data_IF_898593782556
#
_entry.id   IF_898593782556
#
_cell.length_a   1.000
_cell.length_b   1.000
_cell.length_c   1.000
_cell.angle_alpha   90.00
_cell.angle_beta   90.00
_cell.angle_gamma   90.00
#
_symmetry.space_group_name_H-M   'P 1'
#
loop_
_entity.id
_entity.type
_entity.pdbx_description
1 polymer ?
#
# COMPACT_ATOMS: atom_id res chain seq x y z
N UNK A 1 -57.36 73.73 -14.23
CA UNK A 1 -56.27 73.32 -15.20
C UNK A 1 -55.55 72.63 -14.47
N UNK A 2 -55.18 71.38 -15.38
CA UNK A 2 -53.75 70.96 -15.01
C UNK A 2 -53.31 70.62 -14.06
N UNK A 3 -53.19 69.00 -13.95
CA UNK A 3 -52.52 67.90 -13.60
C UNK A 3 -51.90 68.18 -12.25
N UNK A 4 -51.14 66.77 -11.76
CA UNK A 4 -50.61 65.64 -12.17
C UNK A 4 -51.23 64.09 -11.58
N UNK A 5 -51.23 63.09 -12.64
CA UNK A 5 -51.39 61.75 -12.20
C UNK A 5 -49.70 60.95 -12.25
N UNK A 6 -50.17 60.11 -11.22
CA UNK A 6 -48.34 58.92 -11.07
C UNK A 6 -49.23 57.80 -10.89
N UNK A 7 -49.40 57.18 -12.26
CA UNK A 7 -48.19 56.13 -12.77
C UNK A 7 -47.75 54.69 -11.62
N UNK A 8 -48.49 53.49 -12.64
CA UNK A 8 -48.20 52.49 -12.52
C UNK A 8 -47.03 51.98 -13.18
N UNK A 9 -46.47 50.93 -12.82
CA UNK A 9 -45.43 50.22 -13.26
C UNK A 9 -45.60 48.48 -12.74
N UNK A 10 -45.97 47.77 -13.61
CA UNK A 10 -45.84 46.28 -13.33
C UNK A 10 -44.25 46.02 -13.48
N UNK A 11 -43.84 45.18 -12.97
CA UNK A 11 -42.41 44.78 -12.84
C UNK A 11 -42.11 43.14 -13.00
N UNK A 12 -41.99 42.68 -14.33
CA UNK A 12 -41.78 41.52 -14.84
C UNK A 12 -40.58 40.47 -13.81
N UNK A 13 -40.78 39.39 -13.26
CA UNK A 13 -39.63 38.57 -13.12
C UNK A 13 -39.00 37.61 -14.01
N UNK A 14 -38.03 37.82 -14.63
CA UNK A 14 -37.45 37.04 -16.07
C UNK A 14 -36.90 35.73 -14.98
N UNK A 15 -37.40 34.54 -14.82
CA UNK A 15 -36.68 33.14 -14.73
C UNK A 15 -35.66 33.30 -15.91
N UNK A 16 -33.97 33.51 -15.01
CA UNK A 16 -33.39 33.18 -15.71
C UNK A 16 -33.03 31.72 -15.52
N UNK A 17 -32.83 30.60 -16.06
CA UNK A 17 -32.69 29.08 -15.85
C UNK A 17 -30.75 28.77 -15.93
N UNK A 18 -30.80 28.93 -14.65
CA UNK A 18 -29.20 28.35 -14.58
C UNK A 18 -28.88 26.87 -14.51
N UNK A 19 -28.34 26.51 -16.29
CA UNK A 19 -28.47 25.44 -16.45
C UNK A 19 -27.16 25.10 -15.63
N UNK A 20 -26.90 24.09 -14.30
CA UNK A 20 -26.35 23.33 -13.80
C UNK A 20 -25.53 22.48 -14.80
N UNK A 21 -24.62 22.94 -15.35
CA UNK A 21 -23.25 21.94 -16.06
C UNK A 21 -23.17 21.24 -15.07
N UNK A 22 -23.54 19.89 -14.77
CA UNK A 22 -23.21 19.12 -13.85
C UNK A 22 -21.50 18.30 -14.61
N UNK A 23 -20.79 18.50 -14.29
CA UNK A 23 -19.71 17.95 -14.40
C UNK A 23 -19.34 16.48 -14.33
N UNK A 24 -19.99 15.30 -14.63
CA UNK A 24 -20.18 14.60 -14.44
C UNK A 24 -18.59 14.14 -14.31
N UNK A 25 -17.75 13.75 -12.81
CA UNK A 25 -16.34 13.19 -13.03
C UNK A 25 -16.09 12.35 -13.88
N UNK A 26 -15.70 12.32 -15.32
CA UNK A 26 -15.19 11.14 -16.03
C UNK A 26 -14.34 10.19 -15.19
N UNK A 27 -15.51 8.75 -14.64
CA UNK A 27 -14.07 7.66 -13.77
C UNK A 27 -13.55 7.17 -15.26
N UNK A 28 -11.98 7.82 -14.85
CA UNK A 28 -11.71 6.56 -15.85
C UNK A 28 -11.65 5.41 -15.58
N UNK A 29 -11.36 4.55 -16.36
CA UNK A 29 -11.05 2.89 -15.98
C UNK A 29 -9.65 2.63 -15.32
N UNK A 30 -9.52 2.31 -14.68
CA UNK A 30 -8.08 1.86 -13.91
C UNK A 30 -8.19 -0.04 -13.71
N UNK A 31 -7.11 -0.62 -13.91
CA UNK A 31 -7.02 -1.68 -14.12
C UNK A 31 -5.81 -2.12 -12.37
N UNK A 32 -5.97 -3.01 -12.16
CA UNK A 32 -4.78 -3.78 -11.53
C UNK A 32 -3.76 -4.79 -11.94
N UNK A 33 -1.96 -4.34 -11.66
CA UNK A 33 -1.36 -5.45 -12.29
C UNK A 33 -0.67 -5.47 -11.23
N UNK A 34 -0.21 -6.79 -10.83
CA UNK A 34 0.64 -7.77 -10.23
C UNK A 34 2.07 -7.39 -10.70
N UNK A 35 3.03 -6.80 -9.66
CA UNK A 35 4.61 -6.87 -10.20
C UNK A 35 5.51 -7.00 -9.24
N UNK A 36 6.37 -8.13 -9.59
CA UNK A 36 7.12 -8.48 -8.30
C UNK A 36 8.20 -7.45 -8.57
N UNK A 37 8.45 -6.94 -7.63
CA UNK A 37 10.29 -6.31 -7.26
C UNK A 37 11.06 -6.76 -6.39
N UNK A 38 11.97 -6.84 -6.78
CA UNK A 38 13.16 -7.29 -5.85
C UNK A 38 13.34 -6.87 -4.18
N UNK A 39 13.90 -7.57 -4.06
CA UNK A 39 14.38 -7.04 -2.26
C UNK A 39 14.98 -5.61 -2.40
N UNK A 40 14.70 -5.14 -1.39
CA UNK A 40 15.66 -3.69 -1.06
C UNK A 40 17.02 -3.81 -0.94
N UNK A 41 17.44 -5.08 -0.20
CA UNK A 41 18.95 -5.32 0.09
C UNK A 41 19.06 -6.95 -0.81
N UNK A 42 19.82 -6.66 -2.19
CA UNK A 42 19.70 -7.74 -3.13
C UNK A 42 20.86 -8.82 -2.32
N UNK A 43 21.89 -8.32 -1.31
CA UNK A 43 22.89 -9.22 -1.04
C UNK A 43 22.05 -9.94 -0.15
N UNK A 44 21.27 -9.72 0.73
CA UNK A 44 20.47 -10.16 1.79
C UNK A 44 19.58 -11.69 1.09
N UNK A 45 19.05 -11.41 -0.17
CA UNK A 45 17.90 -11.77 -0.54
C UNK A 45 18.69 -13.11 -0.78
N UNK A 46 20.15 -13.22 -1.51
CA UNK A 46 20.70 -14.14 -2.02
C UNK A 46 21.08 -14.87 -1.10
N UNK A 47 21.31 -14.97 0.09
CA UNK A 47 21.44 -15.83 1.09
C UNK A 47 20.64 -17.03 1.72
N UNK A 48 20.02 -17.97 1.21
CA UNK A 48 19.39 -18.56 0.84
C UNK A 48 19.07 -19.57 2.42
N UNK A 49 20.00 -20.03 2.57
CA UNK A 49 20.06 -21.02 4.23
C UNK A 49 20.09 -19.92 5.13
N UNK A 50 19.49 -19.65 6.17
CA UNK A 50 19.28 -18.58 7.29
C UNK A 50 18.97 -19.46 8.45
N UNK A 51 19.11 -18.81 9.46
CA UNK A 51 18.90 -18.97 11.06
C UNK A 51 18.38 -17.67 11.53
N UNK A 52 18.12 -17.64 12.55
CA UNK A 52 17.30 -16.45 13.29
C UNK A 52 17.72 -16.65 15.02
N UNK A 53 19.04 -16.03 15.45
CA UNK A 53 19.10 -15.71 16.73
C UNK A 53 18.36 -14.55 17.81
N UNK A 54 18.20 -15.02 18.69
CA UNK A 54 17.09 -14.36 19.74
C UNK A 54 17.68 -12.06 19.48
N UNK A 55 16.79 -11.60 19.85
CA UNK A 55 17.47 -10.36 19.70
C UNK A 55 17.76 -9.70 20.74
N UNK A 56 18.48 -8.37 20.88
CA UNK A 56 18.70 -8.30 22.46
C UNK A 56 17.58 -7.19 22.76
N UNK A 57 17.11 -7.27 24.17
CA UNK A 57 16.46 -6.40 24.49
C UNK A 57 14.51 -6.93 24.84
N UNK A 58 13.94 -6.30 25.08
CA UNK A 58 12.20 -6.70 25.66
C UNK A 58 11.58 -7.69 24.78
N UNK A 59 11.64 -8.50 25.25
CA UNK A 59 10.99 -9.68 23.84
C UNK A 59 11.48 -10.23 23.13
N UNK A 60 12.74 -9.70 23.12
CA UNK A 60 14.09 -10.43 21.91
C UNK A 60 13.94 -11.90 21.33
N UNK A 61 13.23 -13.23 22.22
CA UNK A 61 13.65 -14.29 22.36
C UNK A 61 12.15 -14.50 21.26
N UNK A 62 10.71 -13.85 21.27
CA UNK A 62 9.65 -14.08 20.94
C UNK A 62 9.89 -13.09 20.00
N UNK A 63 10.07 -11.35 19.30
CA UNK A 63 9.86 -11.39 18.13
C UNK A 63 11.04 -12.47 17.28
N UNK A 64 12.24 -13.04 18.01
CA UNK A 64 13.13 -14.02 16.79
C UNK A 64 12.02 -14.82 16.42
N UNK A 65 11.27 -15.58 16.72
CA UNK A 65 9.56 -16.21 16.80
C UNK A 65 9.23 -16.39 15.69
N UNK A 66 8.69 -14.51 15.74
CA UNK A 66 7.66 -14.28 15.15
C UNK A 66 8.71 -13.67 13.49
N UNK A 67 10.11 -13.34 13.19
CA UNK A 67 10.83 -13.44 12.52
C UNK A 67 11.33 -14.45 11.86
N UNK A 68 11.23 -15.85 12.36
CA UNK A 68 11.12 -16.88 11.73
C UNK A 68 9.82 -17.16 11.54
N UNK A 69 9.17 -16.95 11.57
CA UNK A 69 7.41 -17.46 10.75
C UNK A 69 7.13 -16.66 9.89
N UNK A 70 7.91 -15.19 10.19
CA UNK A 70 7.92 -14.24 8.58
C UNK A 70 8.82 -14.41 7.64
N UNK A 71 9.95 -15.09 7.59
CA UNK A 71 10.97 -16.18 6.71
C UNK A 71 10.51 -17.34 6.12
N UNK A 72 9.58 -17.90 6.91
CA UNK A 72 9.34 -19.54 6.39
C UNK A 72 8.28 -19.33 5.92
N UNK A 73 7.68 -18.20 6.14
CA UNK A 73 6.29 -17.81 5.26
C UNK A 73 6.10 -17.14 4.13
N UNK A 74 8.00 -16.66 3.19
CA UNK A 74 7.84 -16.39 2.12
C UNK A 74 8.10 -17.47 1.36
N UNK A 75 7.00 -17.55 0.49
CA UNK A 75 6.79 -18.40 -1.11
C UNK A 75 6.78 -17.76 -1.76
N UNK A 76 7.42 -18.08 -3.58
CA UNK A 76 7.56 -17.21 -4.66
C UNK A 76 7.20 -18.84 -5.29
N UNK A 77 6.23 -19.00 -6.02
CA UNK A 77 6.16 -19.32 -6.83
C UNK A 77 5.66 -21.16 -6.44
N UNK A 78 4.88 -21.46 -5.33
CA UNK A 78 4.77 -22.62 -4.67
C UNK A 78 6.05 -23.03 -3.71
N UNK A 79 6.91 -22.31 -4.12
CA UNK A 79 8.81 -22.59 -3.23
C UNK A 79 8.51 -21.76 -2.66
N UNK A 80 9.30 -22.67 -1.24
CA UNK A 80 9.79 -21.85 -0.39
C UNK A 80 11.27 -20.99 -0.66
N UNK A 81 11.18 -19.84 -0.47
CA UNK A 81 12.29 -18.76 -1.03
C UNK A 81 13.75 -19.28 -0.23
N UNK A 82 13.72 -18.82 1.44
CA UNK A 82 14.56 -19.66 2.40
C UNK A 82 14.06 -20.77 2.96
N UNK A 83 15.71 -21.21 3.28
CA UNK A 83 15.99 -22.83 4.01
C UNK A 83 16.15 -22.23 5.28
N UNK A 84 15.31 -22.64 6.46
CA UNK A 84 15.60 -22.29 8.11
C UNK A 84 16.08 -23.37 8.21
N UNK A 85 17.27 -22.98 9.08
CA UNK A 85 17.80 -23.66 10.07
C UNK A 85 16.84 -24.38 11.32
N UNK A 86 17.01 -25.07 11.81
CA UNK A 86 16.48 -25.84 12.89
C UNK A 86 16.52 -25.01 14.29
N UNK A 87 15.23 -24.22 14.79
CA UNK A 87 15.93 -23.78 16.03
C UNK A 87 16.37 -24.45 17.26
N UNK A 88 15.74 -25.71 17.30
CA UNK A 88 16.62 -27.04 18.28
C UNK A 88 18.01 -27.08 18.40
N UNK A 89 18.14 -27.37 16.99
CA UNK A 89 19.67 -27.44 16.70
C UNK A 89 20.44 -26.44 17.03
N UNK A 90 20.53 -25.08 16.85
CA UNK A 90 20.90 -23.84 17.50
C UNK A 90 20.60 -23.72 18.77
N UNK A 91 19.66 -24.08 19.86
CA UNK A 91 19.78 -23.67 21.40
C UNK A 91 20.25 -24.87 21.75
N UNK A 92 20.05 -26.21 21.35
CA UNK A 92 21.44 -27.40 21.75
C UNK A 92 22.50 -26.71 22.17
N UNK A 93 23.11 -26.16 20.52
CA UNK A 93 24.50 -25.73 20.37
C UNK A 93 24.85 -24.63 21.50
N UNK A 94 24.08 -23.69 21.56
CA UNK A 94 24.55 -22.66 22.40
C UNK A 94 24.47 -22.96 23.51
N UNK A 95 23.90 -23.78 24.03
CA UNK A 95 23.70 -24.81 25.28
C UNK A 95 25.03 -25.55 25.63
N UNK A 96 25.46 -25.96 24.76
CA UNK A 96 26.57 -27.03 24.84
C UNK A 96 27.66 -25.63 25.09
N UNK A 97 27.66 -24.68 24.14
CA UNK A 97 29.01 -23.99 24.22
C UNK A 97 29.08 -22.80 25.58
N UNK A 98 27.68 -23.07 26.07
CA UNK A 98 27.77 -22.43 27.31
C UNK A 98 28.05 -20.70 27.36
N UNK A 99 27.28 -20.32 26.16
CA UNK A 99 28.15 -18.99 25.84
C UNK A 99 26.33 -17.80 26.32
N UNK A 100 25.92 -18.22 27.54
CA UNK A 100 24.78 -17.75 28.44
C UNK A 100 25.34 -16.41 28.93
N UNK A 101 26.92 -15.96 29.19
CA UNK A 101 27.13 -14.73 29.80
C UNK A 101 27.30 -13.48 28.84
N UNK A 102 27.53 -13.62 27.84
CA UNK A 102 27.57 -12.47 27.35
C UNK A 102 26.65 -12.13 25.97
N UNK A 103 25.89 -11.01 27.10
CA UNK A 103 24.96 -10.52 26.02
C UNK A 103 24.78 -9.98 25.12
N UNK A 104 26.07 -10.27 23.83
CA UNK A 104 26.60 -10.22 22.34
C UNK A 104 26.46 -11.03 21.83
N UNK A 105 25.96 -11.29 20.66
CA UNK A 105 26.46 -12.26 19.84
C UNK A 105 27.08 -11.45 18.69
N UNK A 106 28.39 -10.98 19.14
CA UNK A 106 29.25 -10.35 17.90
C UNK A 106 29.07 -11.26 16.89
N UNK A 107 29.42 -10.57 16.09
CA UNK A 107 29.35 -10.90 14.46
C UNK A 107 30.30 -11.89 14.20
N UNK A 108 31.46 -12.39 15.00
CA UNK A 108 32.34 -13.66 15.43
C UNK A 108 31.11 -14.52 15.69
N UNK A 109 30.59 -14.51 16.63
CA UNK A 109 29.90 -15.75 17.20
C UNK A 109 28.78 -16.27 16.53
N UNK A 110 27.93 -14.97 16.07
CA UNK A 110 27.38 -14.94 14.84
C UNK A 110 27.51 -16.14 13.78
N UNK A 111 28.77 -15.99 12.88
CA UNK A 111 29.33 -16.33 11.86
C UNK A 111 29.62 -18.00 12.26
N UNK A 112 30.42 -18.30 13.72
CA UNK A 112 30.73 -19.31 14.47
C UNK A 112 29.77 -20.00 14.33
N UNK A 113 28.96 -19.81 15.40
CA UNK A 113 27.39 -20.64 15.79
C UNK A 113 26.30 -21.28 14.04
N UNK A 114 26.48 -19.86 13.21
CA UNK A 114 25.71 -20.45 11.89
C UNK A 114 26.93 -21.46 10.95
N UNK A 115 28.61 -21.84 11.42
CA UNK A 115 29.03 -22.82 10.68
C UNK A 115 28.59 -24.24 11.61
N UNK A 116 28.35 -24.37 13.12
CA UNK A 116 27.80 -25.31 13.36
C UNK A 116 26.35 -25.75 13.08
N UNK A 117 25.45 -24.69 12.66
CA UNK A 117 24.06 -25.19 11.80
C UNK A 117 24.15 -25.32 10.28
N UNK A 118 24.78 -25.30 10.22
CA UNK A 118 25.00 -25.16 8.66
C UNK A 118 24.28 -24.05 7.78
N UNK A 119 23.76 -22.85 8.30
CA UNK A 119 23.69 -21.61 7.94
C UNK A 119 24.39 -20.96 6.96
N UNK A 120 24.05 -19.99 6.10
CA UNK A 120 24.55 -19.54 5.24
C UNK A 120 24.96 -17.87 5.81
N UNK A 121 23.66 -17.58 6.04
CA UNK A 121 23.39 -16.15 7.14
C UNK A 121 22.55 -16.57 8.30
N UNK A 122 22.89 -15.50 9.20
CA UNK A 122 22.46 -15.23 10.60
C UNK A 122 21.68 -14.18 11.07
N UNK A 123 20.27 -14.15 11.27
CA UNK A 123 19.70 -12.50 11.70
C UNK A 123 19.76 -12.75 13.13
N UNK A 124 19.77 -11.77 13.26
CA UNK A 124 20.10 -11.17 14.84
C UNK A 124 19.86 -9.33 14.89
N UNK A 125 19.50 -9.08 16.48
CA UNK A 125 19.65 -7.60 16.48
C UNK A 125 19.39 -6.74 17.71
N UNK A 126 18.91 -5.73 17.74
CA UNK A 126 18.49 -5.29 19.22
C UNK A 126 17.50 -4.40 18.57
N UNK A 127 16.67 -4.82 19.89
CA UNK A 127 15.23 -3.90 19.87
C UNK A 127 15.32 -2.87 20.53
N UNK A 128 15.32 -1.59 20.15
CA UNK A 128 15.44 -0.21 20.95
C UNK A 128 14.20 0.28 21.54
N UNK A 129 13.10 -0.05 21.25
CA UNK A 129 12.04 -0.01 21.55
C UNK A 129 10.55 -0.66 21.47
N UNK A 130 9.93 -0.63 22.67
CA UNK A 130 8.50 -1.88 22.87
C UNK A 130 7.80 -1.30 23.61
N UNK A 131 6.95 -0.14 23.49
CA UNK A 131 6.68 0.94 24.79
C UNK A 131 4.90 1.21 24.12
N UNK A 132 4.67 1.48 24.72
CA UNK A 132 3.05 2.06 24.91
C UNK A 132 2.61 2.94 25.83
N UNK A 133 2.55 4.56 25.58
CA UNK A 133 2.54 5.53 26.22
C UNK A 133 0.74 6.28 25.83
N UNK A 134 -0.43 6.27 26.80
CA UNK A 134 -1.43 7.31 27.13
C UNK A 134 -1.61 8.63 27.11
N UNK A 135 -1.69 9.28 26.34
CA UNK A 135 -1.80 10.72 26.69
C UNK A 135 -3.43 10.71 26.66
N UNK A 136 -4.22 11.93 28.15
CA UNK A 136 -5.66 12.22 28.58
C UNK A 136 -5.75 13.89 27.62
N UNK A 137 -6.61 13.42 26.74
CA UNK A 137 -7.29 14.68 26.20
C UNK A 137 -8.49 15.16 26.76
N UNK A 138 -9.25 16.18 25.97
CA UNK A 138 -10.95 16.10 26.09
C UNK A 138 -11.50 16.83 24.77
N UNK A 139 -12.81 16.33 24.37
CA UNK A 139 -13.13 16.84 23.28
C UNK A 139 -14.70 17.44 23.97
N UNK A 140 -15.09 18.39 23.04
CA UNK A 140 -16.59 19.47 23.04
C UNK A 140 -17.67 18.32 22.86
N UNK A 141 -18.47 18.03 23.57
CA UNK A 141 -19.53 17.66 23.23
C UNK A 141 -20.89 19.04 23.32
N UNK A 142 -22.39 18.51 22.50
CA UNK A 142 -23.33 19.24 23.63
C UNK A 142 -24.45 18.42 23.10
N UNK A 143 -25.25 18.56 23.84
CA UNK A 143 -26.09 17.85 24.65
C UNK A 143 -27.43 18.82 24.45
N UNK A 144 -28.57 18.16 24.09
CA UNK A 144 -30.30 19.40 24.21
C UNK A 144 -30.38 19.52 25.43
N UNK A 145 -30.70 20.24 26.20
CA UNK A 145 -31.36 20.26 27.97
C UNK A 145 -32.79 20.47 27.44
N UNK A 146 -33.44 21.14 26.07
CA UNK A 146 -34.71 21.21 26.53
C UNK A 146 -34.66 21.29 24.74
N UNK A 147 -36.31 21.05 24.72
CA UNK A 147 -36.81 20.55 23.65
C UNK A 147 -38.23 21.46 23.40
N UNK A 148 -38.66 22.03 22.82
CA UNK A 148 -39.77 22.62 22.04
C UNK A 148 -40.96 21.39 21.79
N UNK A 149 -42.09 22.35 22.58
CA UNK A 149 -43.12 21.31 22.90
C UNK A 149 -44.23 21.74 21.75
N UNK A 150 -44.51 20.84 20.36
CA UNK A 150 -45.41 20.92 19.24
C UNK A 150 -46.82 20.04 19.30
N UNK A 151 -47.05 20.26 19.08
CA UNK A 151 -48.83 19.61 18.98
C UNK A 151 -49.38 19.02 17.36
N UNK A 152 -49.33 18.00 17.07
CA UNK A 152 -49.71 17.34 15.70
C UNK A 152 -51.67 18.11 15.75
N UNK A 153 -52.16 17.28 14.62
CA UNK A 153 -53.38 18.06 14.14
C UNK A 153 -54.43 17.38 14.75
N UNK A 154 -54.30 16.08 16.33
CA UNK A 154 -55.46 15.69 16.67
C UNK A 154 -54.84 16.07 17.74
N UNK A 155 -54.35 17.44 18.67
CA UNK A 155 -54.03 17.71 19.60
C UNK A 155 -53.12 17.05 20.10
N UNK A 156 -52.03 16.12 19.96
CA UNK A 156 -51.28 15.31 20.71
C UNK A 156 -50.18 16.09 20.58
N UNK A 157 -49.34 15.92 21.82
CA UNK A 157 -47.73 16.86 21.87
C UNK A 157 -46.57 15.58 21.75
N UNK A 158 -45.86 16.32 20.91
CA UNK A 158 -44.63 15.39 20.44
C UNK A 158 -43.22 16.56 21.07
N UNK A 159 -42.11 16.13 20.71
CA UNK A 159 -40.95 16.50 20.70
C UNK A 159 -40.24 17.17 19.69
N UNK A 160 -40.89 18.88 19.92
CA UNK A 160 -39.83 19.31 18.35
C UNK A 160 -38.61 19.65 18.62
N UNK A 161 -37.88 20.63 17.45
CA UNK A 161 -36.49 21.23 17.45
C UNK A 161 -36.07 21.45 19.07
N UNK A 162 -34.47 21.25 19.11
CA UNK A 162 -33.87 21.90 20.40
C UNK A 162 -34.00 23.55 20.39
N UNK A 163 -34.26 23.95 21.69
CA UNK A 163 -34.32 25.40 21.63
C UNK A 163 -33.09 25.52 23.24
N UNK A 164 -32.46 24.63 23.39
CA UNK A 164 -31.17 24.92 24.64
C UNK A 164 -30.10 23.93 24.42
N UNK A 165 -28.89 24.05 24.07
CA UNK A 165 -27.80 23.35 23.76
C UNK A 165 -27.23 24.02 25.02
N UNK A 166 -26.61 22.83 25.36
CA UNK A 166 -25.43 22.70 26.59
C UNK A 166 -24.09 22.21 26.05
N UNK A 167 -23.09 22.99 26.23
CA UNK A 167 -21.64 22.30 25.51
C UNK A 167 -20.90 21.44 27.22
N UNK A 168 -20.68 20.56 27.18
CA UNK A 168 -19.58 19.83 28.09
C UNK A 168 -18.21 18.99 27.54
N UNK A 169 -17.28 18.96 28.07
CA UNK A 169 -16.07 18.37 27.74
C UNK A 169 -16.44 16.80 28.00
N UNK A 170 -15.48 16.28 27.63
CA UNK A 170 -15.50 14.60 27.68
C UNK A 170 -14.27 14.52 27.71
N UNK A 171 -13.72 13.54 28.23
CA UNK A 171 -12.67 12.58 28.80
C UNK A 171 -12.56 11.76 27.90
N UNK A 172 -11.60 12.08 27.12
CA UNK A 172 -10.49 11.14 26.29
C UNK A 172 -9.01 10.62 26.35
N UNK A 173 -8.96 9.41 25.70
CA UNK A 173 -7.23 8.75 25.77
C UNK A 173 -6.79 8.85 24.85
N UNK A 174 -5.83 9.01 24.35
CA UNK A 174 -4.71 8.89 23.21
C UNK A 174 -3.78 7.83 23.63
N UNK A 175 -3.99 6.60 22.70
CA UNK A 175 -2.91 5.64 23.24
C UNK A 175 -2.13 5.41 21.72
N UNK A 176 -0.48 5.71 22.19
CA UNK A 176 0.26 5.51 20.93
C UNK A 176 1.56 4.16 21.22
N UNK A 177 1.28 2.63 20.82
CA UNK A 177 2.37 1.71 21.22
C UNK A 177 3.49 2.60 19.74
N UNK A 178 4.68 2.12 20.19
CA UNK A 178 5.68 2.48 19.63
C UNK A 178 6.41 1.00 19.75
N UNK A 179 6.96 0.17 17.99
CA UNK A 179 8.47 -0.63 17.95
C UNK A 179 9.13 -0.12 17.20
N UNK A 180 10.52 -0.62 17.45
CA UNK A 180 11.36 -0.38 17.09
C UNK A 180 12.81 -0.95 17.22
N UNK A 181 13.24 -1.62 16.31
CA UNK A 181 14.64 -2.68 16.23
C UNK A 181 15.35 -2.63 15.08
N UNK A 182 16.54 -3.01 15.26
CA UNK A 182 18.33 -2.73 14.23
C UNK A 182 18.29 -4.40 13.96
N UNK A 183 17.56 -4.89 13.05
CA UNK A 183 18.09 -6.00 12.46
C UNK A 183 19.24 -6.27 11.46
N UNK A 184 20.13 -7.35 11.54
CA UNK A 184 20.66 -7.14 10.77
C UNK A 184 21.31 -8.98 9.99
N UNK A 185 21.98 -8.83 9.36
CA UNK A 185 22.23 -10.46 8.44
C UNK A 185 23.60 -10.39 8.38
N UNK A 186 24.33 -11.11 9.01
CA UNK A 186 25.68 -11.75 9.36
C UNK A 186 26.27 -12.98 8.61
N UNK A 187 26.82 -12.32 7.26
CA UNK A 187 27.44 -13.72 6.28
C UNK A 187 28.11 -14.60 7.28
N UNK A 188 27.56 -16.25 7.32
CA UNK A 188 28.76 -17.04 8.19
C UNK A 188 29.96 -17.14 7.45
N UNK A 189 30.22 -17.11 6.33
CA UNK A 189 31.48 -17.85 5.52
C UNK A 189 32.83 -16.54 5.91
N UNK A 190 32.43 -15.41 5.84
CA UNK A 190 32.66 -13.65 5.47
C UNK A 190 32.89 -13.18 6.94
N UNK A 191 31.85 -13.41 8.08
CA UNK A 191 31.25 -12.63 9.00
C UNK A 191 30.99 -10.88 8.53
N UNK A 192 30.83 -10.50 7.46
CA UNK A 192 30.37 -9.79 6.89
C UNK A 192 28.93 -9.15 7.27
N UNK A 193 28.64 -8.14 7.38
CA UNK A 193 27.31 -7.86 7.51
C UNK A 193 26.54 -7.92 6.66
N UNK A 194 25.59 -8.22 6.11
CA UNK A 194 25.03 -8.15 4.40
C UNK A 194 23.50 -7.28 4.64
N UNK A 195 23.18 -7.13 5.41
CA UNK A 195 22.21 -6.43 6.29
C UNK A 195 21.68 -5.89 7.15
N UNK A 196 21.64 -4.12 7.53
CA UNK A 196 21.21 -3.89 8.62
C UNK A 196 20.73 -2.39 8.51
N UNK A 197 19.55 -1.96 9.08
CA UNK A 197 18.68 -1.33 9.15
C UNK A 197 17.60 -1.08 10.15
N UNK A 198 17.57 0.30 10.83
CA UNK A 198 16.62 0.54 12.00
C UNK A 198 15.41 0.63 11.38
N UNK A 199 14.94 -0.56 12.03
CA UNK A 199 13.17 -0.29 11.35
C UNK A 199 12.25 0.39 12.94
N UNK A 200 11.33 1.15 12.89
CA UNK A 200 10.34 1.13 13.63
C UNK A 200 8.72 1.54 13.38
N UNK A 201 7.68 1.47 13.47
CA UNK A 201 6.46 2.05 13.08
C UNK A 201 5.92 2.29 14.90
N UNK A 202 4.63 2.98 14.84
CA UNK A 202 3.91 3.01 15.67
C UNK A 202 2.79 2.91 15.13
N UNK A 203 1.60 2.82 15.99
CA UNK A 203 0.34 2.27 15.64
C UNK A 203 -0.50 3.11 17.23
N UNK A 204 -1.77 4.19 16.72
CA UNK A 204 -2.68 4.75 17.35
C UNK A 204 -4.20 4.27 17.62
N UNK A 205 -4.57 4.48 18.50
CA UNK A 205 -6.09 4.57 19.19
C UNK A 205 -6.19 5.61 19.50
N UNK A 206 -7.54 6.32 19.80
CA UNK A 206 -8.13 7.17 20.53
C UNK A 206 -9.41 6.66 20.78
N UNK A 207 -10.28 7.05 22.45
CA UNK A 207 -11.45 6.41 22.80
C UNK A 207 -11.31 7.62 23.81
N UNK A 208 -13.12 8.24 23.62
CA UNK A 208 -13.82 8.85 24.78
C UNK A 208 -14.17 7.95 25.78
N UNK A 209 -14.41 8.43 26.73
CA UNK A 209 -15.48 7.37 28.01
C UNK A 209 -17.06 7.43 27.34
N UNK A 210 -17.27 8.24 26.60
CA UNK A 210 -18.95 8.09 25.70
C UNK A 210 -18.89 7.42 24.54
N UNK A 211 -17.32 6.98 23.97
CA UNK A 211 -17.17 6.40 22.91
C UNK A 211 -16.60 4.81 22.87
N UNK A 212 -16.22 3.80 21.57
CA UNK A 212 -15.47 2.72 22.16
C UNK A 212 -14.41 2.91 22.72
N UNK A 213 -14.60 2.00 23.59
CA UNK A 213 -12.64 1.90 24.63
C UNK A 213 -12.03 2.13 23.65
N UNK A 214 -10.30 2.42 24.10
CA UNK A 214 -9.23 2.73 23.15
C UNK A 214 -8.73 0.83 23.37
N UNK A 215 -8.22 0.79 21.92
CA UNK A 215 -7.64 -0.62 21.93
C UNK A 215 -6.25 -1.20 22.96
N UNK A 216 -6.53 -2.09 23.22
CA UNK A 216 -5.10 -2.76 24.42
C UNK A 216 -4.20 -2.76 23.91
N UNK A 217 -2.99 -1.89 24.89
CA UNK A 217 -1.70 -1.98 24.43
C UNK A 217 -1.28 -3.05 23.77
N UNK A 218 -1.51 -4.38 23.84
CA UNK A 218 -1.19 -5.64 23.25
C UNK A 218 -1.13 -5.49 21.65
N UNK A 219 -2.42 -5.23 21.34
CA UNK A 219 -3.44 -5.04 19.91
C UNK A 219 -3.11 -4.14 19.05
N UNK A 220 -2.14 -2.56 19.64
CA UNK A 220 -1.33 -1.85 19.24
C UNK A 220 -0.15 -2.24 18.89
N UNK A 221 0.65 -2.76 19.73
CA UNK A 221 2.23 -3.30 19.58
C UNK A 221 2.23 -4.37 18.66
N UNK A 222 0.96 -5.12 18.38
CA UNK A 222 1.15 -6.33 17.20
C UNK A 222 0.87 -5.52 15.87
N UNK A 223 0.21 -4.26 15.84
CA UNK A 223 0.13 -3.92 14.51
C UNK A 223 1.43 -3.08 14.18
N UNK A 224 1.98 -2.51 15.15
CA UNK A 224 3.84 -1.95 15.09
C UNK A 224 4.32 -2.84 14.83
N UNK A 225 4.69 -3.75 15.63
CA UNK A 225 5.36 -5.16 14.96
C UNK A 225 5.07 -5.49 13.59
N UNK A 226 3.85 -5.81 13.10
CA UNK A 226 3.00 -6.49 11.98
C UNK A 226 3.41 -5.19 10.32
N UNK A 227 3.96 -3.89 11.07
CA UNK A 227 4.51 -2.96 10.07
C UNK A 227 6.04 -3.26 9.96
N UNK A 228 6.67 -3.62 10.85
CA UNK A 228 8.16 -3.69 10.60
C UNK A 228 8.53 -4.62 10.39
N UNK A 229 7.49 -5.69 10.84
CA UNK A 229 7.77 -7.53 10.16
C UNK A 229 7.66 -7.34 8.32
N UNK A 230 6.15 -6.17 8.16
CA UNK A 230 5.98 -6.26 6.59
C UNK A 230 7.41 -5.24 5.83
N UNK A 231 7.68 -4.59 6.67
CA UNK A 231 9.17 -3.76 5.92
C UNK A 231 10.53 -4.64 5.94
N UNK A 232 10.72 -5.46 6.88
CA UNK A 232 11.80 -6.15 6.76
C UNK A 232 11.36 -7.20 5.86
N UNK A 233 10.48 -8.04 5.21
CA UNK A 233 10.57 -9.14 4.40
C UNK A 233 10.66 -8.28 2.86
N UNK A 234 9.93 -6.89 2.72
CA UNK A 234 10.66 -6.31 1.56
C UNK A 234 11.88 -6.06 1.70
N UNK A 235 12.37 -5.96 2.61
CA UNK A 235 14.25 -5.79 2.82
C UNK A 235 14.71 -7.11 1.88
N UNK A 236 14.51 -8.13 2.72
CA UNK A 236 15.34 -9.01 1.95
C UNK A 236 14.49 -10.27 1.09
N UNK A 237 13.59 -9.94 0.61
CA UNK A 237 12.97 -11.13 -0.38
C UNK A 237 12.34 -10.18 -1.41
N UNK A 238 12.12 -10.47 -2.87
CA UNK A 238 10.83 -10.23 -3.59
C UNK A 238 10.05 -9.99 -3.10
N UNK A 239 8.94 -8.93 -3.58
CA UNK A 239 7.51 -9.23 -3.04
C UNK A 239 6.75 -8.80 -4.06
N UNK A 240 5.45 -8.72 -4.67
CA UNK A 240 4.41 -8.52 -5.14
C UNK A 240 3.76 -7.29 -4.89
N UNK A 241 3.97 -5.86 -5.54
CA UNK A 241 3.07 -5.05 -5.54
C UNK A 241 1.71 -4.89 -6.57
N UNK A 242 0.88 -4.44 -6.25
CA UNK A 242 -0.48 -4.02 -6.92
C UNK A 242 0.20 -2.59 -7.49
N UNK A 243 -0.01 -2.24 -8.73
CA UNK A 243 -0.28 -1.36 -9.25
C UNK A 243 -1.46 -1.02 -9.92
N UNK A 244 -1.99 -0.17 -9.58
CA UNK A 244 -3.54 0.44 -10.27
C UNK A 244 -2.96 1.37 -11.62
N UNK A 245 -3.40 1.18 -12.46
CA UNK A 245 -2.91 1.79 -14.10
C UNK A 245 -3.94 2.59 -14.39
N UNK A 246 -4.27 3.47 -14.46
CA UNK A 246 -5.18 4.22 -15.62
C UNK A 246 -4.95 4.05 -17.00
N UNK A 247 -6.20 3.85 -17.29
CA UNK A 247 -6.50 3.38 -19.14
C UNK A 247 -6.75 4.58 -19.90
N UNK A 248 -6.49 4.82 -21.22
CA UNK A 248 -6.65 6.09 -21.81
C UNK A 248 -8.23 5.38 -22.61
N UNK A 249 -8.57 6.69 -22.91
CA UNK A 249 -10.19 6.71 -23.14
C UNK A 249 -10.43 7.66 -24.40
N UNK A 250 -9.48 8.39 -24.69
CA UNK A 250 -9.13 9.36 -25.88
C UNK A 250 -9.44 8.66 -28.08
N UNK A 251 -10.23 9.15 -27.98
CA UNK A 251 -10.21 8.79 -29.52
C UNK A 251 -9.30 9.30 -30.47
N UNK A 252 -8.09 9.97 -30.13
CA UNK A 252 -7.62 10.67 -30.69
C UNK A 252 -6.89 9.66 -32.07
N UNK A 253 -6.78 10.20 -33.09
CA UNK A 253 -6.42 9.04 -34.24
C UNK A 253 -7.62 8.09 -34.77
N UNK A 254 -8.17 7.70 -34.08
CA UNK A 254 -9.54 6.57 -34.58
C UNK A 254 -10.22 7.64 -35.25
N UNK A 255 -10.17 7.10 -36.74
CA UNK A 255 -11.30 7.49 -37.52
C UNK A 255 -12.84 6.73 -37.80
N UNK A 256 -12.19 5.29 -37.46
CA UNK A 256 -13.05 4.50 -37.77
C UNK A 256 -14.31 4.01 -36.52
N UNK A 257 -15.65 4.28 -36.68
CA UNK A 257 -16.74 3.84 -35.75
C UNK A 257 -16.62 2.73 -35.29
N UNK A 258 -16.17 1.50 -35.76
CA UNK A 258 -16.17 0.18 -35.82
C UNK A 258 -14.60 0.14 -34.43
N UNK A 259 -13.67 0.53 -34.83
CA UNK A 259 -12.19 1.11 -33.89
C UNK A 259 -12.66 1.77 -32.53
N UNK A 260 -13.51 2.77 -32.18
CA UNK A 260 -13.80 3.79 -31.88
C UNK A 260 -14.64 2.80 -30.30
N UNK A 261 -15.42 1.90 -31.12
CA UNK A 261 -16.69 0.82 -30.57
C UNK A 261 -15.43 -0.35 -29.65
N UNK A 262 -14.25 -0.41 -30.41
CA UNK A 262 -13.94 -1.54 -30.11
C UNK A 262 -12.81 -0.94 -28.71
N UNK A 263 -12.49 0.07 -28.83
CA UNK A 263 -11.45 1.13 -27.95
C UNK A 263 -12.30 0.89 -26.58
N UNK A 264 -13.81 1.24 -26.98
CA UNK A 264 -14.78 1.47 -25.76
C UNK A 264 -15.31 0.21 -25.04
N UNK A 265 -15.76 -0.72 -25.44
CA UNK A 265 -15.75 -2.50 -25.14
C UNK A 265 -14.65 -2.74 -24.82
N UNK A 266 -13.37 -2.23 -25.09
CA UNK A 266 -12.06 -2.78 -24.52
C UNK A 266 -11.95 -2.40 -23.28
N UNK A 267 -12.51 -1.24 -22.72
CA UNK A 267 -12.14 -0.42 -21.36
C UNK A 267 -13.70 -0.84 -20.66
N UNK A 268 -14.16 -1.37 -21.37
CA UNK A 268 -15.75 -1.88 -20.52
C UNK A 268 -15.63 -3.12 -20.02
N UNK A 269 -14.47 -3.69 -21.04
CA UNK A 269 -14.23 -5.25 -20.87
C UNK A 269 -12.79 -5.11 -19.51
N UNK A 270 -11.92 -4.17 -19.47
CA UNK A 270 -11.04 -4.48 -18.38
C UNK A 270 -11.54 -3.95 -17.27
N UNK A 271 -12.57 -2.61 -17.19
CA UNK A 271 -13.59 -2.66 -16.17
C UNK A 271 -14.02 -3.40 -15.37
N UNK A 272 -14.46 -4.49 -16.15
CA UNK A 272 -15.29 -6.12 -15.52
C UNK A 272 -13.64 -7.16 -15.11
N UNK A 273 -12.46 -6.71 -14.92
CA UNK A 273 -11.24 -7.17 -15.11
C UNK A 273 -11.17 -8.22 -15.96
N UNK A 274 -11.66 -8.08 -16.93
CA UNK A 274 -11.70 -9.22 -18.36
C UNK A 274 -10.56 -8.83 -19.29
N UNK A 275 -9.26 -8.58 -19.01
CA UNK A 275 -8.42 -8.14 -19.50
C UNK A 275 -7.44 -9.01 -20.66
N UNK A 276 -8.09 -10.06 -20.57
CA UNK A 276 -7.97 -10.44 -22.06
C UNK A 276 -8.59 -9.91 -23.30
N UNK A 277 -10.03 -9.95 -23.41
CA UNK A 277 -11.11 -9.66 -24.20
C UNK A 277 -10.24 -7.53 -24.52
N UNK A 278 -9.87 -7.24 -23.35
CA UNK A 278 -10.06 -6.05 -23.45
C UNK A 278 -8.43 -5.88 -24.64
N UNK A 279 -7.75 -6.96 -24.27
CA UNK A 279 -6.33 -6.44 -25.34
C UNK A 279 -6.75 -7.22 -27.00
N UNK A 280 -7.35 -8.43 -26.60
CA UNK A 280 -7.86 -8.76 -28.14
C UNK A 280 -8.42 -7.32 -28.85
N UNK A 281 -9.64 -6.92 -28.14
CA UNK A 281 -10.29 -5.73 -28.97
C UNK A 281 -9.48 -4.78 -29.52
N UNK A 282 -8.29 -4.15 -28.19
CA UNK A 282 -7.87 -3.04 -28.60
C UNK A 282 -6.53 -3.49 -29.85
N UNK A 283 -6.34 -4.62 -29.57
CA UNK A 283 -5.38 -5.24 -30.92
C UNK A 283 -5.97 -4.85 -32.21
N UNK A 284 -7.34 -5.19 -32.37
CA UNK A 284 -8.20 -5.07 -33.43
C UNK A 284 -8.32 -3.65 -33.96
N UNK A 285 -8.63 -3.15 -32.84
CA UNK A 285 -9.03 -1.77 -33.20
C UNK A 285 -7.72 -1.23 -34.21
N UNK A 286 -6.37 -1.29 -33.64
CA UNK A 286 -4.90 -0.90 -34.31
C UNK A 286 -4.89 -1.00 -35.52
N UNK A 287 -5.45 -2.20 -35.49
CA UNK A 287 -5.15 -2.70 -37.07
C UNK A 287 -6.25 -1.79 -38.33
N UNK A 288 -7.10 -1.06 -37.88
CA UNK A 288 -7.75 0.35 -38.44
C UNK A 288 -7.40 1.29 -37.99
N UNK A 289 -6.61 1.65 -36.77
CA UNK A 289 -6.46 2.80 -36.38
C UNK A 289 -5.17 2.92 -35.63
N UNK A 290 -3.93 2.50 -36.79
CA UNK A 290 -2.39 2.34 -36.04
C UNK A 290 -1.85 3.30 -35.19
N UNK A 291 -2.35 4.68 -35.79
CA UNK A 291 -1.37 5.75 -35.05
C UNK A 291 -2.43 6.49 -34.04
N UNK A 292 -3.51 5.49 -33.04
CA UNK A 292 -4.01 6.51 -31.93
C UNK A 292 -3.16 6.44 -31.01
N UNK A 293 -2.70 7.03 -29.73
CA UNK A 293 -1.85 6.96 -28.90
C UNK A 293 -2.31 6.23 -27.95
N UNK A 294 -4.12 6.57 -27.99
CA UNK A 294 -4.24 5.58 -26.87
C UNK A 294 -4.70 4.09 -26.78
N UNK A 295 -4.78 3.84 -28.01
CA UNK A 295 -4.57 2.29 -28.19
C UNK A 295 -3.23 1.62 -28.00
N UNK A 296 -2.15 2.43 -28.52
CA UNK A 296 -1.10 1.70 -28.41
C UNK A 296 -0.85 2.14 -26.94
N UNK A 297 -0.84 3.40 -26.21
CA UNK A 297 -0.83 3.24 -24.65
C UNK A 297 -1.63 1.93 -23.95
N UNK A 298 -2.71 1.87 -24.01
CA UNK A 298 -3.65 0.72 -23.66
C UNK A 298 -3.13 -1.10 -24.40
N UNK A 299 -2.23 -1.02 -24.88
CA UNK A 299 -1.81 -2.21 -25.44
C UNK A 299 -0.24 -2.35 -24.91
N UNK A 300 0.46 -1.45 -24.82
CA UNK A 300 1.74 -1.22 -23.13
C UNK A 300 1.06 -2.08 -22.29
N UNK A 301 0.15 -1.64 -21.49
CA UNK A 301 -0.30 -2.18 -20.56
C UNK A 301 -0.85 -3.85 -20.34
N UNK A 302 -1.19 -3.95 -21.84
CA UNK A 302 -1.93 -5.23 -22.00
C UNK A 302 -0.19 -6.38 -22.26
N UNK A 303 0.69 -5.53 -22.65
CA UNK A 303 1.94 -6.31 -22.91
C UNK A 303 2.86 -6.65 -21.21
N UNK A 304 2.95 -4.84 -20.09
CA UNK A 304 2.97 -5.04 -19.31
C UNK A 304 2.97 -6.43 -18.06
N UNK A 305 1.04 -6.27 -18.12
CA UNK A 305 0.38 -7.42 -17.72
C UNK A 305 1.34 -8.71 -17.84
N UNK A 306 1.10 -8.78 -18.92
CA UNK A 306 1.78 -10.45 -19.71
C UNK A 306 3.51 -10.42 -19.28
N UNK A 307 3.90 -9.17 -19.08
CA UNK A 307 5.67 -9.51 -18.19
C UNK A 307 6.52 -9.29 -19.38
N UNK A 308 5.99 -8.68 -20.56
CA UNK A 308 6.51 -8.78 -21.76
C UNK A 308 7.00 -7.09 -21.55
N UNK A 309 8.03 -6.66 -20.91
CA UNK A 309 8.44 -5.10 -20.43
C UNK A 309 8.85 -4.68 -22.06
N UNK A 310 9.40 -5.21 -23.20
CA UNK A 310 10.26 -4.86 -24.16
C UNK A 310 9.02 -4.33 -24.97
N UNK A 311 8.07 -5.19 -24.97
CA UNK A 311 7.14 -4.61 -25.89
C UNK A 311 6.31 -3.54 -25.34
N UNK A 312 5.70 -3.85 -24.11
CA UNK A 312 5.36 -2.62 -23.38
C UNK A 312 6.39 -1.11 -23.71
N UNK A 313 7.42 -1.07 -23.03
CA UNK A 313 8.54 -0.06 -23.26
C UNK A 313 7.99 0.50 -24.96
N UNK A 314 8.53 -0.16 -25.82
CA UNK A 314 7.99 -0.35 -26.87
C UNK A 314 6.87 0.26 -27.50
N UNK A 315 5.38 0.03 -27.11
CA UNK A 315 4.16 0.77 -27.63
C UNK A 315 4.05 2.11 -26.47
N UNK A 316 4.86 1.93 -25.17
CA UNK A 316 4.44 3.73 -24.94
C UNK A 316 5.04 4.88 -25.03
N UNK A 317 6.17 3.97 -25.80
CA UNK A 317 7.42 5.17 -26.63
C UNK A 317 6.55 5.60 -28.05
N UNK A 318 6.24 4.70 -28.51
CA UNK A 318 5.21 4.92 -29.75
C UNK A 318 4.24 5.78 -29.74
N UNK A 319 3.26 5.79 -28.12
CA UNK A 319 2.42 6.60 -28.02
C UNK A 319 2.98 7.86 -27.42
N UNK A 320 4.13 8.14 -27.10
CA UNK A 320 4.33 9.16 -26.76
C UNK A 320 4.95 10.11 -27.93
N UNK A 321 5.61 9.67 -29.03
CA UNK A 321 6.29 9.88 -30.04
C UNK A 321 4.92 10.82 -30.79
N UNK A 322 3.78 9.91 -30.59
CA UNK A 322 2.57 10.33 -31.59
C UNK A 322 1.78 11.14 -30.78
N UNK A 323 1.73 11.37 -29.11
CA UNK A 323 1.02 12.29 -28.47
C UNK A 323 1.85 14.12 -28.67
N UNK A 324 3.28 13.76 -29.16
CA UNK A 324 3.96 15.11 -29.19
C UNK A 324 3.95 16.29 -28.03
N UNK A 325 3.01 15.55 -27.10
CA UNK A 325 3.67 16.39 -25.60
C UNK A 325 3.67 15.50 -24.38
N UNK A 326 3.95 16.17 -23.32
CA UNK A 326 4.06 15.26 -22.38
C UNK A 326 2.80 14.94 -22.10
N UNK A 327 2.74 13.67 -21.49
CA UNK A 327 1.52 12.82 -20.43
C UNK A 327 1.79 12.45 -19.46
N UNK A 328 1.23 13.02 -18.66
CA UNK A 328 1.18 11.86 -17.24
C UNK A 328 1.02 10.58 -17.23
N UNK A 329 0.38 10.33 -17.54
CA UNK A 329 -0.25 8.54 -17.73
C UNK A 329 0.96 7.74 -18.68
N UNK A 330 1.29 7.96 -19.68
CA UNK A 330 2.44 7.84 -20.44
C UNK A 330 3.71 7.93 -19.67
N UNK A 331 3.86 9.16 -19.12
CA UNK A 331 5.36 9.32 -18.50
C UNK A 331 5.10 8.28 -17.02
N UNK A 332 4.24 7.98 -16.65
CA UNK A 332 4.16 7.02 -15.69
C UNK A 332 4.70 5.89 -15.89
N UNK A 333 3.70 5.61 -17.13
CA UNK A 333 4.24 4.67 -17.68
C UNK A 333 5.78 3.79 -18.21
N UNK A 334 5.92 4.47 -18.87
CA UNK A 334 7.58 4.72 -18.59
C UNK A 334 8.83 4.52 -18.29
N UNK A 335 8.54 5.09 -16.83
CA UNK A 335 9.36 5.18 -15.61
C UNK A 335 9.07 3.76 -15.09
N UNK A 336 8.00 3.22 -15.26
CA UNK A 336 7.26 1.87 -14.19
C UNK A 336 7.72 0.90 -15.04
N UNK A 337 7.73 1.29 -16.55
CA UNK A 337 8.42 -0.33 -17.19
C UNK A 337 10.02 -0.26 -17.12
N UNK A 338 10.79 0.84 -17.51
CA UNK A 338 11.93 1.24 -17.46
C UNK A 338 12.55 0.72 -16.03
N UNK A 339 11.94 1.59 -15.25
CA UNK A 339 12.45 0.34 -13.38
C UNK A 339 12.01 -0.66 -13.73
N UNK A 340 11.08 -1.30 -14.40
CA UNK A 340 10.70 -3.18 -14.32
C UNK A 340 12.08 -3.82 -15.34
N UNK A 341 12.07 -3.15 -16.66
CA UNK A 341 13.50 -3.35 -17.09
C UNK A 341 15.04 -3.48 -16.27
N UNK A 342 15.36 -2.82 -15.98
CA UNK A 342 16.22 -2.58 -15.01
C UNK A 342 16.19 -3.64 -13.55
N UNK A 343 15.35 -3.68 -13.16
CA UNK A 343 14.73 -4.48 -11.99
C UNK A 343 14.76 -6.16 -12.63
N UNK A 344 14.58 -7.00 -13.63
CA UNK A 344 14.56 -7.83 -14.06
C UNK A 344 15.73 -8.98 -13.94
N UNK A 345 16.81 -8.35 -13.82
CA UNK A 345 18.25 -9.68 -13.55
C UNK A 345 18.11 -9.84 -12.30
N UNK A 346 18.08 -8.61 -11.56
CA UNK A 346 18.18 -8.44 -10.33
C UNK A 346 16.87 -9.39 -9.22
N UNK A 347 15.96 -9.56 -9.93
CA UNK A 347 14.71 -10.65 -9.45
C UNK A 347 15.02 -12.09 -9.82
N UNK A 348 15.69 -12.12 -11.26
CA UNK A 348 16.07 -13.33 -12.06
C UNK A 348 17.29 -14.19 -10.68
N UNK A 349 18.11 -13.40 -10.23
CA UNK A 349 19.22 -13.61 -9.46
C UNK A 349 18.72 -14.27 -8.13
N UNK A 350 17.27 -13.26 -7.39
CA UNK A 350 17.12 -13.70 -6.70
C UNK A 350 15.88 -14.97 -6.58
N UNK A 351 15.73 -15.09 -7.47
CA UNK A 351 14.43 -15.81 -7.79
C UNK A 351 15.83 -17.50 -7.64
N UNK A 352 16.51 -17.44 -8.73
CA UNK A 352 17.49 -18.47 -9.54
C UNK A 352 18.49 -19.30 -8.04
N UNK A 353 18.75 -18.19 -7.04
CA UNK A 353 19.49 -18.02 -6.11
C UNK A 353 21.48 -18.25 -6.23
N UNK A 354 21.70 -18.11 -7.50
CA UNK A 354 22.96 -18.08 -8.41
C UNK A 354 22.89 -16.58 -8.49
#
# INVERSE_FOLDING_TARGET
>A
MITLKKIARISSFLFSALLLTSILPGCATKVKINMIQPAQYHEASLTKAVAVLPFIGPEGKEFAAELEGVIAGIGIDDKRYFTLVDRTELDKTISEMKLTQSGLVDQKTAARLGKLVGAQGIYTGVIQQNSCKDSPYQEKRTVCTQYETRRDKDGLTYRGPCTHWRQYNVACTKRIASFAVSPKLVEVSTGKILYSRNLSATSESAGCIDTKPVQSENVLIEKAKESVKRDFRRDIAPYYVTVEIKLMDSEDGIDSPEAKDKLKNGLAYADKGRMDNACELWGEARNRAGNSPALLYNLGVCAESRGDLDAALNLYKQADKIMGKPDDDISLALNRVGNAIKNKEKIKEELSGK
#
